data_IF_414846629647
#
_entry.id   IF_414846629647
#
_cell.length_a   1.000
_cell.length_b   1.000
_cell.length_c   1.000
_cell.angle_alpha   90.00
_cell.angle_beta   90.00
_cell.angle_gamma   90.00
#
_symmetry.space_group_name_H-M   'P 1'
#
loop_
_entity.id
_entity.type
_entity.pdbx_description
1 polymer ?
#
# COMPACT_ATOMS: atom_id res chain seq x y z
N UNK A 1 12.53 -39.68 -4.01
CA UNK A 1 11.22 -38.36 -4.31
C UNK A 1 11.56 -38.31 -5.93
N UNK A 2 10.15 -38.27 -6.48
CA UNK A 2 9.86 -38.29 -8.18
C UNK A 2 10.63 -36.85 -8.19
N UNK A 3 11.07 -36.42 -9.27
CA UNK A 3 11.60 -35.31 -9.89
C UNK A 3 10.76 -34.03 -9.53
N UNK A 4 8.97 -33.87 -10.11
CA UNK A 4 7.94 -33.44 -10.18
C UNK A 4 7.85 -33.50 -9.26
N UNK A 5 8.12 -34.31 -8.01
CA UNK A 5 7.14 -34.10 -6.58
C UNK A 5 8.21 -33.41 -5.89
N UNK A 6 9.85 -32.75 -6.58
CA UNK A 6 10.54 -32.51 -5.90
C UNK A 6 10.59 -30.67 -6.30
N UNK A 7 9.96 -30.44 -7.34
CA UNK A 7 10.00 -29.33 -7.94
C UNK A 7 9.09 -28.70 -7.48
N UNK A 8 8.02 -29.44 -6.65
CA UNK A 8 6.53 -28.79 -6.41
C UNK A 8 7.11 -28.66 -4.52
N UNK A 9 7.89 -29.07 -4.23
CA UNK A 9 8.35 -28.80 -2.93
C UNK A 9 9.19 -27.98 -3.04
N UNK A 10 9.83 -27.46 -3.78
CA UNK A 10 10.59 -26.34 -4.18
C UNK A 10 10.12 -25.19 -4.40
N UNK A 11 9.01 -25.44 -4.93
CA UNK A 11 8.05 -23.95 -4.93
C UNK A 11 7.28 -23.77 -4.31
N UNK A 12 6.91 -24.75 -3.36
CA UNK A 12 6.49 -24.48 -2.27
C UNK A 12 6.81 -24.01 -1.44
N UNK A 13 8.46 -24.24 -0.59
CA UNK A 13 9.11 -23.58 -0.04
C UNK A 13 9.28 -22.38 -0.80
N UNK A 14 9.75 -21.87 -2.13
CA UNK A 14 9.71 -20.20 -2.40
C UNK A 14 8.33 -19.62 -1.82
N UNK A 15 7.04 -20.32 -2.49
CA UNK A 15 6.19 -19.28 -2.08
C UNK A 15 5.68 -19.39 -0.59
N UNK A 16 6.12 -20.11 0.38
CA UNK A 16 5.56 -19.99 1.51
C UNK A 16 7.33 -18.84 2.28
N UNK A 17 8.21 -18.78 1.39
CA UNK A 17 9.38 -17.62 2.34
C UNK A 17 8.55 -16.46 2.15
N UNK A 18 7.77 -16.38 1.15
CA UNK A 18 7.32 -14.85 1.06
C UNK A 18 5.85 -14.71 1.63
N UNK A 19 5.28 -15.49 2.27
CA UNK A 19 3.92 -15.43 2.71
C UNK A 19 3.96 -14.48 3.79
N UNK A 20 3.01 -13.56 4.11
CA UNK A 20 3.00 -12.34 5.09
C UNK A 20 2.89 -12.60 6.32
N UNK A 21 3.12 -13.84 6.97
CA UNK A 21 2.99 -14.32 8.37
C UNK A 21 4.45 -15.25 8.47
N UNK A 22 5.17 -15.13 7.42
CA UNK A 22 6.92 -15.84 7.67
C UNK A 22 7.97 -14.49 6.93
N UNK A 23 7.15 -13.87 6.23
CA UNK A 23 8.40 -12.49 6.44
C UNK A 23 8.20 -11.50 6.56
N UNK A 24 6.87 -10.93 7.13
CA UNK A 24 6.64 -9.58 7.94
C UNK A 24 7.05 -10.04 9.69
N UNK A 25 6.85 -10.85 10.37
CA UNK A 25 7.30 -11.06 11.76
C UNK A 25 8.48 -10.14 12.23
N UNK A 26 9.44 -11.25 11.37
CA UNK A 26 11.28 -10.49 11.96
C UNK A 26 11.39 -9.28 11.96
N UNK A 27 10.69 -8.45 11.49
CA UNK A 27 11.00 -7.33 10.31
C UNK A 27 10.18 -6.14 11.48
N UNK A 28 8.84 -6.66 12.13
CA UNK A 28 8.14 -5.62 13.44
C UNK A 28 8.79 -5.15 14.39
N UNK A 29 9.10 -4.18 14.43
CA UNK A 29 9.38 -3.41 15.75
C UNK A 29 8.45 -3.39 17.18
N UNK A 30 8.54 -4.12 18.06
CA UNK A 30 8.10 -4.66 19.13
C UNK A 30 8.13 -3.57 20.29
N UNK A 31 8.82 -2.76 20.11
CA UNK A 31 9.10 -1.65 21.01
C UNK A 31 7.47 -0.96 21.66
N UNK A 32 7.33 -1.18 22.85
CA UNK A 32 6.10 -0.39 22.78
C UNK A 32 6.17 1.50 22.13
N UNK A 33 4.94 1.54 21.83
CA UNK A 33 4.79 2.97 21.45
C UNK A 33 4.24 3.67 22.45
N UNK A 34 4.53 4.82 22.99
CA UNK A 34 4.17 5.94 24.11
C UNK A 34 2.45 6.58 23.45
N UNK A 35 2.47 7.04 21.98
CA UNK A 35 1.04 7.19 21.27
C UNK A 35 0.76 6.37 21.08
N UNK A 36 -0.40 6.76 20.32
CA UNK A 36 -1.48 5.73 18.99
C UNK A 36 -0.65 4.98 18.21
N UNK A 37 -0.67 3.75 18.14
CA UNK A 37 -0.59 3.31 16.86
C UNK A 37 -1.59 2.74 16.10
N UNK A 38 -1.68 3.88 14.65
CA UNK A 38 -2.45 3.50 13.79
C UNK A 38 -1.87 2.50 12.41
N UNK A 39 -3.01 1.54 11.96
CA UNK A 39 -2.11 0.97 10.64
C UNK A 39 -3.18 1.06 9.24
N UNK A 40 -2.66 1.51 8.55
CA UNK A 40 -3.00 1.07 6.94
C UNK A 40 -2.45 -0.01 6.07
N UNK A 41 -3.07 -0.58 5.54
CA UNK A 41 -3.11 -2.23 5.10
C UNK A 41 -3.29 -1.99 3.66
N UNK A 42 -2.86 -1.92 2.64
CA UNK A 42 -3.32 -1.55 0.98
C UNK A 42 -2.80 -2.35 0.11
N UNK A 43 -3.05 -3.67 -0.66
CA UNK A 43 -2.71 -4.64 -1.74
C UNK A 43 -3.39 -5.58 -1.65
N UNK A 44 -2.82 -6.47 -2.29
CA UNK A 44 -3.42 -7.91 -2.76
C UNK A 44 -3.09 -8.44 -1.08
N UNK A 45 -2.03 -8.61 -0.82
CA UNK A 45 -1.29 -9.33 0.44
C UNK A 45 -2.19 -8.62 1.95
N UNK A 46 -2.86 -7.25 1.65
CA UNK A 46 -2.81 -6.47 2.81
C UNK A 46 -3.77 -7.44 4.36
N UNK A 47 -4.44 -7.88 3.67
CA UNK A 47 -5.79 -8.70 4.78
C UNK A 47 -4.45 -9.92 5.37
N UNK A 48 -3.41 -10.31 4.59
CA UNK A 48 -2.40 -11.23 5.21
C UNK A 48 -1.58 -10.69 6.30
N UNK A 49 -1.04 -9.53 5.35
CA UNK A 49 0.08 -8.17 6.37
C UNK A 49 -1.09 -7.74 7.38
N UNK A 50 -1.98 -7.44 7.44
CA UNK A 50 -2.88 -6.85 8.32
C UNK A 50 -3.02 -7.96 9.88
N UNK A 51 -3.05 -9.06 9.31
CA UNK A 51 -3.64 -10.03 10.42
C UNK A 51 -3.09 -10.05 11.51
N UNK A 52 -1.14 -10.62 10.73
CA UNK A 52 0.14 -10.65 11.30
C UNK A 52 0.69 -9.50 12.48
N UNK A 53 0.43 -7.94 11.69
CA UNK A 53 0.29 -6.90 12.67
C UNK A 53 -0.69 -7.16 13.61
N UNK A 54 -2.06 -6.92 13.54
CA UNK A 54 -2.79 -7.36 14.93
C UNK A 54 -2.81 -7.98 15.47
N UNK A 55 -2.23 -8.90 15.56
CA UNK A 55 -1.72 -10.82 16.07
C UNK A 55 -0.48 -10.12 17.10
N UNK A 56 0.34 -8.98 16.54
CA UNK A 56 1.77 -8.77 17.18
C UNK A 56 2.35 -7.62 17.53
N UNK A 57 1.28 -6.45 17.13
CA UNK A 57 1.50 -5.00 17.80
C UNK A 57 0.11 -4.63 18.29
N UNK A 58 -0.10 -3.84 18.92
CA UNK A 58 -1.01 -3.12 19.60
C UNK A 58 -1.50 -1.43 18.47
N UNK A 59 -2.68 -1.97 17.92
CA UNK A 59 -2.93 -1.27 16.67
C UNK A 59 -4.26 -0.52 17.75
N UNK A 60 -4.21 0.80 17.48
CA UNK A 60 -5.74 1.48 18.55
C UNK A 60 -6.46 1.57 17.03
N UNK A 61 -6.08 1.96 16.06
CA UNK A 61 -7.07 2.12 14.71
C UNK A 61 -6.38 1.49 13.20
N UNK A 62 -7.18 0.88 12.97
CA UNK A 62 -6.53 0.34 11.27
C UNK A 62 -8.02 0.17 10.44
N UNK A 63 -7.07 0.36 8.99
CA UNK A 63 -7.50 0.87 7.60
C UNK A 63 -7.29 -0.54 6.75
N UNK A 64 -7.91 -1.89 6.16
CA UNK A 64 -7.48 -2.45 5.56
C UNK A 64 -7.88 -2.53 3.77
N UNK A 65 -7.13 -2.17 3.14
CA UNK A 65 -7.77 -1.79 1.79
C UNK A 65 -7.20 -2.84 1.34
N UNK A 66 -8.40 -4.01 0.11
CA UNK A 66 -8.16 -5.11 -0.30
C UNK A 66 -8.63 -5.35 -1.75
N UNK A 67 -8.05 -5.96 -2.48
CA UNK A 67 -9.46 -5.89 -3.99
C UNK A 67 -10.28 -7.03 -3.61
N UNK A 68 -11.33 -6.78 -4.67
CA UNK A 68 -12.18 -8.39 -4.92
C UNK A 68 -11.75 -9.37 -4.74
N UNK A 69 -12.36 -10.67 -4.06
CA UNK A 69 -11.71 -12.02 -3.99
C UNK A 69 -10.58 -12.02 -3.47
N UNK A 70 -9.31 -11.54 -2.59
CA UNK A 70 -8.34 -11.29 -1.99
C UNK A 70 -8.32 -11.15 -0.74
N UNK A 71 -9.40 -11.05 0.19
CA UNK A 71 -9.68 -11.08 1.30
C UNK A 71 -9.85 -12.40 1.36
N UNK A 72 -8.93 -13.16 2.47
CA UNK A 72 -8.97 -14.74 2.84
C UNK A 72 -10.09 -15.18 3.16
N UNK A 73 -10.44 -16.44 2.50
CA UNK A 73 -11.82 -17.04 3.15
C UNK A 73 -11.50 -17.27 4.82
N UNK A 74 -13.09 -16.66 5.03
CA UNK A 74 -13.01 -16.77 7.13
C UNK A 74 -12.49 -15.38 7.19
N UNK A 75 -11.25 -14.61 7.24
CA UNK A 75 -10.85 -13.56 7.68
C UNK A 75 -12.57 -12.50 7.90
N UNK A 76 -12.48 -12.09 8.76
CA UNK A 76 -13.09 -10.86 9.03
C UNK A 76 -12.11 -10.20 10.13
N UNK A 77 -12.28 -8.90 9.25
CA UNK A 77 -11.13 -7.89 10.65
C UNK A 77 -11.18 -7.87 11.29
N UNK A 78 -10.59 -7.89 12.74
CA UNK A 78 -10.66 -7.86 14.20
C UNK A 78 -11.54 -6.77 14.06
N UNK A 79 -11.99 -6.67 15.65
CA UNK A 79 -12.20 -5.44 16.20
C UNK A 79 -10.74 -4.24 16.19
N UNK A 80 -11.21 -2.86 16.19
CA UNK A 80 -10.76 -1.84 15.35
C UNK A 80 -9.79 -2.02 14.27
N UNK A 81 -10.15 -2.36 13.49
CA UNK A 81 -9.72 -2.83 11.75
C UNK A 81 -11.22 -2.25 10.98
N UNK A 82 -11.10 -1.11 10.34
CA UNK A 82 -11.99 -1.02 9.27
C UNK A 82 -11.48 -1.64 7.91
N UNK A 83 -12.41 -2.46 7.08
CA UNK A 83 -12.04 -3.02 5.84
C UNK A 83 -12.96 -2.55 4.73
N UNK A 84 -11.69 -2.03 3.61
CA UNK A 84 -12.47 -1.51 2.06
C UNK A 84 -12.43 -2.49 0.79
N UNK A 85 -13.43 -2.96 0.71
CA UNK A 85 -12.59 -3.99 -0.65
C UNK A 85 -12.84 -2.74 -1.51
N UNK A 86 -12.16 -2.65 -2.61
CA UNK A 86 -11.97 -1.48 -3.72
C UNK A 86 -11.14 -2.41 -5.30
N UNK A 87 -11.84 -1.50 -6.17
CA UNK A 87 -11.49 -1.51 -7.27
C UNK A 87 -10.44 -1.92 -7.78
N UNK A 88 -9.81 -3.19 -8.34
CA UNK A 88 -8.36 -3.57 -9.68
C UNK A 88 -8.46 -3.95 -10.50
N UNK A 89 -7.56 -3.61 -11.30
CA UNK A 89 -6.50 -3.03 -11.72
C UNK A 89 -7.08 -1.40 -11.53
N UNK A 90 -8.65 -1.33 -12.05
CA UNK A 90 -9.15 0.22 -12.44
C UNK A 90 -9.83 0.71 -11.18
N UNK A 91 -9.20 1.77 -10.64
CA UNK A 91 -10.09 2.12 -9.31
C UNK A 91 -11.31 2.71 -9.19
N UNK A 92 -12.20 2.52 -8.30
CA UNK A 92 -13.52 2.86 -8.76
C UNK A 92 -13.63 3.61 -7.30
N UNK A 93 -15.17 3.89 -7.34
CA UNK A 93 -15.62 4.91 -5.79
C UNK A 93 -15.41 4.39 -4.47
N UNK A 94 -15.06 2.68 -4.09
CA UNK A 94 -14.82 2.59 -2.92
C UNK A 94 -13.39 2.62 -2.82
N UNK A 95 -12.57 2.63 -3.99
CA UNK A 95 -11.01 3.11 -3.96
C UNK A 95 -10.57 4.89 -3.86
N UNK A 96 -11.89 5.44 -3.95
CA UNK A 96 -12.04 7.25 -3.93
C UNK A 96 -12.29 7.36 -2.05
N UNK A 97 -13.19 6.44 -1.63
CA UNK A 97 -13.61 6.35 -0.16
C UNK A 97 -12.52 5.90 0.67
N UNK A 98 -11.58 4.63 0.28
CA UNK A 98 -10.58 4.16 0.76
C UNK A 98 -9.24 5.28 0.71
N UNK A 99 -9.25 5.93 -0.35
CA UNK A 99 -8.60 7.45 -0.23
C UNK A 99 -8.55 8.48 0.52
N UNK A 100 -9.84 8.50 0.70
CA UNK A 100 -10.50 9.50 1.93
C UNK A 100 -10.07 9.52 3.49
N UNK A 101 -10.24 7.92 3.62
CA UNK A 101 -10.10 7.21 4.63
C UNK A 101 -9.32 6.94 5.40
N UNK A 102 -7.88 6.83 4.47
CA UNK A 102 -6.57 6.50 4.81
C UNK A 102 -5.72 7.94 4.72
N UNK A 103 -6.09 9.15 4.38
CA UNK A 103 -6.14 10.52 4.49
C UNK A 103 -6.41 10.78 5.60
N UNK A 104 -7.64 10.77 5.67
CA UNK A 104 -8.53 11.37 7.31
C UNK A 104 -7.89 10.16 8.82
N UNK A 105 -7.87 9.15 8.38
CA UNK A 105 -6.74 8.35 9.64
C UNK A 105 -5.14 8.85 9.33
N UNK A 106 -4.45 8.95 8.65
CA UNK A 106 -3.30 9.62 8.59
C UNK A 106 -2.91 11.37 9.38
N UNK A 107 -3.96 12.01 8.83
CA UNK A 107 -4.24 13.56 9.26
C UNK A 107 -4.39 14.10 11.05
N UNK A 108 -4.86 12.59 11.46
CA UNK A 108 -5.38 12.63 13.14
C UNK A 108 -4.13 12.32 14.11
N UNK A 109 -3.00 11.94 13.27
CA UNK A 109 -1.41 11.48 14.36
C UNK A 109 -0.86 12.51 14.61
N UNK A 110 -0.78 12.62 15.67
CA UNK A 110 0.01 13.40 16.70
C UNK A 110 1.60 12.92 16.29
N UNK A 111 2.67 13.90 17.02
CA UNK A 111 4.03 13.63 16.94
C UNK A 111 4.46 12.43 18.08
N UNK A 112 3.61 11.82 19.07
CA UNK A 112 4.07 10.62 19.87
C UNK A 112 3.20 9.72 19.30
N UNK A 113 2.46 9.67 18.23
CA UNK A 113 2.25 8.58 17.23
C UNK A 113 2.85 7.92 16.46
N UNK A 114 2.33 6.65 15.95
CA UNK A 114 2.91 6.22 14.36
C UNK A 114 1.83 5.77 13.52
N UNK A 115 2.19 5.46 12.48
CA UNK A 115 1.52 5.04 11.43
C UNK A 115 2.43 3.46 10.97
N UNK A 116 1.47 2.65 11.14
CA UNK A 116 2.12 1.23 10.03
C UNK A 116 1.41 1.35 8.96
N UNK A 117 2.11 1.61 8.15
CA UNK A 117 1.87 1.06 6.50
C UNK A 117 2.65 0.13 6.02
N UNK A 118 1.21 -1.41 5.66
CA UNK A 118 1.82 -2.20 5.04
C UNK A 118 1.24 -2.05 3.49
N UNK A 119 2.23 -2.11 2.82
CA UNK A 119 1.85 -2.11 1.09
C UNK A 119 2.08 -3.49 0.50
N UNK A 120 1.09 -3.41 -0.71
CA UNK A 120 1.73 -4.84 -1.23
C UNK A 120 1.10 -4.47 -2.99
N UNK A 121 1.26 -5.14 -3.72
CA UNK A 121 0.93 -5.21 -4.88
C UNK A 121 -0.79 -4.82 -5.42
N UNK A 122 -0.79 -3.80 -6.23
CA UNK A 122 -2.55 -3.64 -6.46
C UNK A 122 -2.68 -2.40 -6.22
N UNK A 123 -1.61 -1.79 -4.75
CA UNK A 123 -2.27 -0.49 -3.61
C UNK A 123 -2.62 0.87 -4.74
N UNK A 124 -2.07 1.20 -6.03
CA UNK A 124 -2.29 2.29 -7.04
C UNK A 124 -3.62 2.68 -7.56
N UNK A 125 -4.37 1.32 -7.75
CA UNK A 125 -5.65 1.32 -7.54
C UNK A 125 -6.48 1.36 -6.34
N UNK A 126 -5.96 0.39 -5.64
CA UNK A 126 -7.19 0.13 -4.62
C UNK A 126 -7.68 2.11 -3.62
N UNK A 127 -6.07 3.00 -3.80
CA UNK A 127 -6.19 4.05 -3.01
C UNK A 127 -5.88 5.34 -3.65
N UNK A 128 -7.24 5.55 -4.48
CA UNK A 128 -7.68 6.60 -5.00
C UNK A 128 -8.21 8.04 -4.35
N UNK A 129 -6.91 9.13 -3.81
CA UNK A 129 -7.07 10.41 -3.65
C UNK A 129 -6.67 11.28 -4.85
N UNK A 130 -7.27 11.99 -5.42
CA UNK A 130 -7.28 12.95 -6.73
C UNK A 130 -7.07 14.34 -6.34
N UNK A 131 -6.03 14.88 -6.48
CA UNK A 131 -6.18 16.50 -5.56
C UNK A 131 -7.31 17.34 -6.52
N UNK A 132 -7.11 18.45 -5.99
CA UNK A 132 -8.61 19.19 -5.74
C UNK A 132 -8.55 19.40 -7.09
N UNK A 133 -9.80 19.25 -7.88
CA UNK A 133 -10.04 19.90 -9.36
C UNK A 133 -10.27 18.52 -9.67
N UNK A 134 -9.86 17.77 -10.13
CA UNK A 134 -9.40 16.25 -10.51
C UNK A 134 -10.39 15.01 -9.78
N UNK A 135 -11.17 14.83 -10.99
CA UNK A 135 -11.95 13.40 -10.81
C UNK A 135 -11.66 12.77 -11.10
N UNK A 136 -12.40 11.32 -10.78
CA UNK A 136 -11.76 9.83 -10.99
C UNK A 136 -11.63 9.36 -12.66
N UNK A 137 -12.65 9.90 -12.95
CA UNK A 137 -13.05 10.10 -14.17
C UNK A 137 -11.63 10.61 -15.23
N UNK A 138 -11.29 11.98 -14.67
CA UNK A 138 -10.26 12.67 -15.67
C UNK A 138 -8.88 11.77 -15.47
N UNK A 139 -9.02 10.84 -13.58
CA UNK A 139 -7.34 10.45 -13.69
C UNK A 139 -7.47 8.92 -14.37
N UNK A 140 -8.76 8.49 -14.71
CA UNK A 140 -9.04 7.20 -15.71
C UNK A 140 -8.84 7.41 -17.20
N UNK A 141 -9.39 8.54 -17.42
CA UNK A 141 -9.15 9.17 -18.77
C UNK A 141 -7.61 9.45 -19.21
N UNK A 142 -6.68 10.14 -18.36
CA UNK A 142 -5.63 10.63 -18.61
C UNK A 142 -4.65 9.31 -18.46
N UNK A 143 -4.89 8.41 -17.69
CA UNK A 143 -4.22 6.82 -17.42
C UNK A 143 -4.58 6.31 -19.24
N UNK A 144 -6.27 6.11 -19.78
CA UNK A 144 -5.74 5.84 -21.27
C UNK A 144 -5.40 6.19 -21.94
N UNK A 145 -5.00 7.87 -21.94
CA UNK A 145 -4.44 8.30 -23.18
C UNK A 145 -2.94 8.09 -23.27
N UNK A 146 -2.32 8.00 -22.44
CA UNK A 146 -0.93 7.80 -21.97
C UNK A 146 -0.89 6.35 -22.53
N UNK A 147 -1.30 5.34 -21.87
CA UNK A 147 -1.13 3.84 -21.88
C UNK A 147 -1.68 3.93 -23.68
N UNK A 148 -2.20 4.54 -24.72
CA UNK A 148 -2.83 4.71 -25.99
C UNK A 148 -1.52 5.36 -27.13
N UNK A 149 -0.49 6.05 -25.69
CA UNK A 149 0.22 7.12 -26.53
C UNK A 149 1.75 6.08 -26.66
N UNK A 150 1.24 4.96 -25.83
CA UNK A 150 2.59 4.13 -26.10
C UNK A 150 3.85 4.68 -24.35
N UNK A 151 3.15 5.36 -23.66
CA UNK A 151 4.09 5.88 -22.43
C UNK A 151 4.30 4.43 -21.75
N UNK A 152 5.78 4.30 -21.01
CA UNK A 152 6.34 3.67 -20.18
C UNK A 152 5.61 3.51 -18.60
N UNK A 153 5.45 2.37 -18.17
CA UNK A 153 5.21 2.02 -16.61
C UNK A 153 5.41 3.03 -16.14
N UNK A 154 6.88 3.51 -16.19
CA UNK A 154 7.29 4.88 -15.39
C UNK A 154 6.91 5.94 -15.21
N UNK A 155 6.63 6.54 -16.55
CA UNK A 155 5.80 7.76 -16.67
C UNK A 155 4.66 7.54 -16.53
N UNK A 156 3.78 6.73 -16.84
CA UNK A 156 2.60 6.55 -16.27
C UNK A 156 2.44 7.37 -14.94
N UNK A 157 2.85 6.05 -13.94
CA UNK A 157 3.02 5.86 -12.59
C UNK A 157 3.62 7.98 -12.02
N UNK A 158 4.66 8.01 -12.58
CA UNK A 158 4.85 9.79 -11.92
C UNK A 158 3.57 10.81 -12.65
N UNK A 159 2.91 10.43 -13.56
CA UNK A 159 1.93 11.14 -13.95
C UNK A 159 0.87 10.77 -13.27
N UNK A 160 0.34 9.75 -12.70
CA UNK A 160 -0.70 9.33 -11.56
C UNK A 160 0.12 9.56 -10.53
N UNK A 161 0.98 9.68 -10.03
CA UNK A 161 1.58 10.09 -8.54
C UNK A 161 1.57 11.78 -8.39
N UNK A 162 1.76 12.43 -9.05
CA UNK A 162 1.57 14.09 -9.63
C UNK A 162 0.18 14.56 -9.35
N UNK A 163 -1.00 13.66 -9.99
CA UNK A 163 -2.06 13.59 -9.74
C UNK A 163 -3.31 13.33 -8.46
N UNK A 164 -2.03 13.09 -7.51
CA UNK A 164 -2.66 12.13 -6.29
C UNK A 164 -2.04 12.86 -5.02
N UNK A 165 -3.04 12.79 -3.72
CA UNK A 165 -3.03 13.58 -2.65
C UNK A 165 -1.90 12.09 -1.74
N UNK A 166 -2.35 11.04 -2.42
CA UNK A 166 -1.85 10.19 -1.70
C UNK A 166 -0.46 9.77 -1.89
N UNK A 167 -0.12 9.51 -3.24
CA UNK A 167 0.94 8.90 -3.87
C UNK A 167 2.36 9.47 -3.53
N UNK A 168 3.84 9.05 -4.06
CA UNK A 168 4.35 10.08 -3.99
C UNK A 168 4.82 10.61 -2.28
N UNK A 169 4.84 9.87 -1.53
CA UNK A 169 4.86 10.68 -0.21
C UNK A 169 3.82 11.60 0.84
N UNK A 170 2.86 11.43 -0.37
CA UNK A 170 1.74 12.24 0.56
C UNK A 170 0.93 11.41 1.71
N UNK A 171 0.59 10.07 1.76
CA UNK A 171 0.65 9.85 2.91
C UNK A 171 1.36 10.19 3.87
N UNK A 172 2.81 9.98 3.69
CA UNK A 172 3.49 10.28 4.53
C UNK A 172 3.35 11.91 4.89
N UNK A 173 3.54 12.39 4.29
CA UNK A 173 3.12 14.14 4.12
C UNK A 173 1.45 14.48 4.96
N UNK A 174 0.96 13.61 4.90
CA UNK A 174 -0.15 13.66 5.42
C UNK A 174 -0.71 13.00 6.77
N UNK A 175 0.60 12.33 7.50
CA UNK A 175 0.79 11.59 8.92
C UNK A 175 1.85 12.62 9.71
N UNK A 176 2.36 13.47 8.84
CA UNK A 176 3.05 13.97 9.60
C UNK A 176 2.39 15.06 10.83
N UNK A 177 2.81 15.21 12.20
CA UNK A 177 4.31 15.08 12.73
C UNK A 177 4.73 13.53 12.94
N UNK A 178 3.83 12.09 13.00
CA UNK A 178 3.54 11.08 13.58
C UNK A 178 4.88 10.30 12.42
N UNK A 179 5.51 9.45 12.99
CA UNK A 179 6.49 8.80 12.68
C UNK A 179 5.55 7.31 11.85
N UNK A 180 5.90 7.52 10.61
CA UNK A 180 5.95 6.45 9.70
C UNK A 180 6.58 4.99 9.78
N UNK A 181 6.22 3.72 10.19
CA UNK A 181 6.97 3.03 9.41
C UNK A 181 6.12 1.92 8.23
N UNK A 182 6.87 2.23 7.41
CA UNK A 182 6.33 1.47 5.56
C UNK A 182 7.05 -0.18 5.99
N UNK A 183 5.85 -0.92 5.75
CA UNK A 183 6.32 -2.51 5.28
C UNK A 183 6.03 -2.92 4.16
N UNK A 184 7.03 -3.52 3.26
CA UNK A 184 6.31 -3.69 1.18
C UNK A 184 6.75 -4.90 1.13
N UNK A 185 5.78 -5.86 0.28
CA UNK A 185 5.68 -7.10 0.15
C UNK A 185 5.80 -6.90 -1.67
N UNK A 186 6.79 -7.01 -2.22
CA UNK A 186 7.00 -6.50 -3.34
C UNK A 186 6.80 -7.49 -4.64
N UNK A 187 6.07 -6.79 -5.80
CA UNK A 187 5.99 -7.67 -6.74
C UNK A 187 5.90 -7.34 -8.06
N UNK A 188 7.59 -6.54 -7.92
CA UNK A 188 8.05 -5.51 -9.02
C UNK A 188 9.75 -6.13 -9.02
N UNK A 189 9.88 -6.45 -10.28
CA UNK A 189 11.61 -7.50 -9.95
C UNK A 189 12.57 -6.14 -10.25
N UNK A 190 13.45 -6.20 -9.34
CA UNK A 190 14.31 -5.36 -8.47
C UNK A 190 13.95 -4.15 -7.86
N UNK A 191 13.10 -4.35 -7.13
CA UNK A 191 12.82 -3.92 -5.85
C UNK A 191 12.56 -2.01 -5.72
N UNK A 192 11.80 -1.98 -6.69
CA UNK A 192 11.94 -0.27 -6.80
C UNK A 192 10.54 0.03 -5.87
N UNK A 193 11.10 0.41 -4.62
CA UNK A 193 10.18 1.02 -3.40
C UNK A 193 9.20 1.37 -3.74
N UNK A 194 10.19 2.72 -4.24
CA UNK A 194 8.93 3.90 -4.69
C UNK A 194 7.78 3.76 -5.83
N UNK A 195 7.81 2.87 -6.62
CA UNK A 195 7.11 2.46 -7.44
C UNK A 195 5.83 1.87 -7.35
N UNK A 196 6.13 0.55 -5.93
CA UNK A 196 5.07 0.14 -5.42
C UNK A 196 4.10 0.52 -4.71
N UNK A 197 2.91 0.65 -5.19
CA UNK A 197 1.35 1.15 -4.64
C UNK A 197 1.67 2.85 -5.22
N UNK A 198 2.63 3.20 -6.48
CA UNK A 198 3.12 4.49 -6.30
C UNK A 198 3.10 5.69 -4.91
N UNK A 199 4.25 4.64 -4.47
CA UNK A 199 5.18 5.11 -2.91
C UNK A 199 4.58 6.17 -1.74
N UNK A 200 2.87 5.57 -1.46
CA UNK A 200 2.46 6.49 -0.73
C UNK A 200 3.05 7.36 0.30
N UNK A 201 4.21 6.31 1.08
CA UNK A 201 4.87 7.12 2.38
C UNK A 201 6.02 7.02 1.66
N UNK A 202 6.86 6.84 0.68
CA UNK A 202 7.87 7.31 0.06
C UNK A 202 7.98 8.22 -0.74
N UNK A 203 8.89 9.09 -0.32
CA UNK A 203 9.22 10.13 -1.36
C UNK A 203 9.42 9.55 -3.02
N UNK A 204 8.77 10.16 -3.95
CA UNK A 204 9.40 10.14 -5.11
C UNK A 204 10.50 10.37 -5.50
N UNK A 205 11.84 9.64 -5.94
CA UNK A 205 12.80 9.44 -6.83
C UNK A 205 12.49 10.80 -8.06
N UNK A 206 12.77 11.43 -8.13
CA UNK A 206 12.70 12.53 -8.81
C UNK A 206 13.41 12.00 -10.54
N UNK A 207 12.57 11.74 -11.26
CA UNK A 207 13.43 11.69 -12.52
C UNK A 207 14.07 12.82 -13.26
N UNK A 208 13.85 13.81 -13.34
CA UNK A 208 14.34 15.12 -13.25
C UNK A 208 15.15 15.10 -12.45
N UNK A 209 16.39 15.58 -13.29
CA UNK A 209 17.81 15.74 -13.04
C UNK A 209 17.56 17.09 -12.11
N UNK A 210 17.79 16.91 -10.52
CA UNK A 210 17.58 18.49 -9.87
C UNK A 210 19.42 18.84 -10.40
N UNK A 211 19.36 19.82 -11.07
CA UNK A 211 20.57 20.20 -11.00
C UNK A 211 20.82 21.39 -9.99
N UNK A 212 21.55 21.26 -9.35
CA UNK A 212 21.92 21.82 -8.20
C UNK A 212 23.14 22.96 -8.74
N UNK A 213 22.41 24.00 -8.87
CA UNK A 213 22.88 25.40 -8.69
C UNK A 213 23.69 26.15 -7.80
#
# INVERSE_FOLDING_TARGET
MEMRERLRHLFGVGVAAVQADRCLPPHLDLTPWPGRTAMIAVGKAAGAMARVALATLKIDEGLVIVPAGHVPPGWAPPPGADVIVAGHPVPDQASLAAGEAALALATRLGADDRLIALISGGGSALMAAPRVGITLADKQRITRSLLAAGATIAEINAVRAALSRIKGGGLAAAASPARVFTYVISDIPGDDWTAIASGPTLAPRSPIPIAAV
#
